data_IF_842530008972
#
_entry.id   IF_842530008972
#
_cell.length_a   1.000
_cell.length_b   1.000
_cell.length_c   1.000
_cell.angle_alpha   90.00
_cell.angle_beta   90.00
_cell.angle_gamma   90.00
#
_symmetry.space_group_name_H-M   'P 1'
#
loop_
_entity.id
_entity.type
_entity.pdbx_description
1 polymer ?
#
# COMPACT_ATOMS: atom_id res chain seq x y z
N UNK A 1 31.68 16.33 50.90
CA UNK A 1 32.41 17.18 50.62
C UNK A 1 33.01 17.20 48.91
N UNK A 2 32.90 17.47 48.38
CA UNK A 2 33.80 17.47 47.42
C UNK A 2 33.45 18.52 46.44
N UNK A 3 34.16 19.77 46.93
CA UNK A 3 35.11 20.84 46.26
C UNK A 3 33.77 21.66 45.29
N UNK A 4 33.50 22.92 45.57
CA UNK A 4 32.94 24.08 44.86
C UNK A 4 33.91 24.51 43.78
N UNK A 5 35.05 23.96 43.32
CA UNK A 5 35.29 24.23 41.97
C UNK A 5 34.90 24.39 40.64
N UNK A 6 33.41 23.77 40.45
CA UNK A 6 32.98 23.82 39.52
C UNK A 6 32.15 25.41 38.87
N UNK A 7 31.73 26.22 39.95
CA UNK A 7 31.48 27.43 39.47
C UNK A 7 32.13 28.63 38.81
N UNK A 8 33.54 28.66 38.78
CA UNK A 8 34.06 29.96 38.39
C UNK A 8 34.68 29.70 37.12
N UNK A 9 34.42 30.05 35.88
CA UNK A 9 34.56 30.29 34.23
C UNK A 9 36.05 29.87 34.44
N UNK A 10 36.00 29.32 32.92
CA UNK A 10 37.36 28.96 32.39
C UNK A 10 37.44 27.79 31.59
N UNK A 11 37.56 28.65 30.04
CA UNK A 11 37.71 27.65 28.78
C UNK A 11 37.94 26.18 29.04
N UNK A 12 37.20 25.08 28.16
CA UNK A 12 37.55 24.06 27.30
C UNK A 12 38.05 23.27 28.46
N UNK A 13 36.89 22.70 29.43
CA UNK A 13 36.97 21.31 30.27
C UNK A 13 36.09 20.80 29.10
N UNK A 14 36.64 20.34 28.23
CA UNK A 14 36.12 19.04 27.85
C UNK A 14 35.57 18.11 28.86
N UNK A 15 34.62 17.93 29.39
CA UNK A 15 33.85 16.82 30.53
C UNK A 15 33.56 16.09 29.05
N UNK A 16 34.05 14.83 29.87
CA UNK A 16 33.97 13.13 28.87
C UNK A 16 32.56 12.83 28.26
N UNK A 17 31.34 13.78 28.99
CA UNK A 17 30.34 13.63 28.50
C UNK A 17 29.31 14.66 27.85
N UNK A 18 30.12 15.87 27.16
CA UNK A 18 29.67 16.97 26.18
C UNK A 18 28.66 16.43 25.50
N UNK A 19 27.33 15.98 26.34
CA UNK A 19 26.02 16.22 25.32
C UNK A 19 25.81 17.34 24.31
N UNK A 20 26.55 17.68 23.30
CA UNK A 20 26.16 19.15 22.18
C UNK A 20 25.30 18.92 21.52
N UNK A 21 24.25 18.94 22.04
CA UNK A 21 22.60 18.48 21.33
C UNK A 21 22.71 20.09 20.69
N UNK A 22 22.18 20.09 19.22
CA UNK A 22 21.72 22.06 19.04
C UNK A 22 20.66 22.56 19.49
N UNK A 23 20.65 23.68 19.87
CA UNK A 23 19.38 23.71 20.76
C UNK A 23 17.95 24.53 19.25
N UNK A 24 16.99 23.38 19.57
CA UNK A 24 15.46 23.49 18.60
C UNK A 24 14.94 25.10 18.52
N UNK A 25 15.26 25.88 19.64
CA UNK A 25 14.49 27.13 19.99
C UNK A 25 15.83 28.28 19.78
N UNK A 26 16.45 28.96 18.77
CA UNK A 26 17.12 29.90 18.31
C UNK A 26 16.52 31.10 18.13
N UNK A 27 16.82 32.19 19.29
CA UNK A 27 16.30 33.45 18.56
C UNK A 27 17.72 34.59 18.04
N UNK A 28 17.76 34.59 17.18
CA UNK A 28 19.07 35.24 16.46
C UNK A 28 18.63 36.94 16.47
N UNK A 29 19.40 37.88 16.81
CA UNK A 29 18.69 39.57 16.62
C UNK A 29 20.12 39.90 16.14
N UNK A 30 19.98 40.30 14.63
CA UNK A 30 21.34 41.17 14.17
C UNK A 30 20.88 42.75 14.62
N UNK A 31 22.57 43.27 15.45
CA UNK A 31 22.06 44.58 15.64
C UNK A 31 22.85 45.03 14.70
N UNK A 32 22.55 46.16 14.60
CA UNK A 32 23.30 47.48 13.26
C UNK A 32 23.95 48.80 14.22
N UNK A 33 25.08 49.03 14.32
CA UNK A 33 25.39 49.94 15.16
C UNK A 33 25.62 51.23 14.45
N UNK A 34 25.43 52.30 14.60
CA UNK A 34 25.37 53.75 14.11
C UNK A 34 25.92 54.72 15.10
N UNK A 35 27.10 55.70 15.09
CA UNK A 35 27.20 56.37 16.18
C UNK A 35 27.71 57.91 15.76
N UNK A 36 27.10 59.11 15.98
CA UNK A 36 27.52 60.71 15.78
C UNK A 36 27.80 61.58 16.89
N UNK A 37 28.75 62.24 16.93
CA UNK A 37 28.97 63.09 17.85
C UNK A 37 27.50 64.28 18.34
N UNK A 38 27.07 63.84 19.71
CA UNK A 38 25.85 64.31 20.00
C UNK A 38 26.36 65.64 20.90
N UNK A 39 25.94 66.88 21.81
CA UNK A 39 25.14 67.84 20.43
C UNK A 39 26.00 67.86 19.37
N UNK A 40 25.24 68.94 18.55
CA UNK A 40 26.45 68.96 17.40
C UNK A 40 26.80 70.06 17.71
N UNK A 41 27.86 70.72 17.15
CA UNK A 41 29.13 71.82 17.59
C UNK A 41 27.87 72.97 17.78
N UNK A 42 26.81 73.60 16.81
CA UNK A 42 26.52 74.69 16.67
C UNK A 42 24.61 74.13 17.35
N UNK A 43 24.79 72.79 17.65
CA UNK A 43 23.35 73.27 18.64
C UNK A 43 23.67 73.27 19.89
N UNK A 44 22.61 74.44 20.66
CA UNK A 44 22.28 75.09 21.42
C UNK A 44 21.34 74.58 22.08
N UNK A 45 21.40 73.46 23.29
CA UNK A 45 20.86 72.79 24.29
C UNK A 45 20.03 74.06 24.82
N UNK A 46 19.21 74.06 25.22
CA UNK A 46 18.24 75.56 25.43
C UNK A 46 18.79 76.01 27.14
N UNK A 47 18.57 77.38 27.13
CA UNK A 47 18.87 77.94 28.42
C UNK A 47 19.07 77.49 29.75
N UNK A 48 18.24 76.62 30.01
CA UNK A 48 17.78 75.57 31.75
C UNK A 48 19.38 74.45 31.18
N UNK A 49 20.26 74.53 32.32
CA UNK A 49 21.08 73.53 32.04
C UNK A 49 21.04 72.91 33.70
N UNK A 50 20.15 71.86 33.82
CA UNK A 50 19.53 71.29 34.94
C UNK A 50 20.83 70.45 35.78
N UNK A 51 21.58 69.96 34.67
CA UNK A 51 22.72 68.87 35.29
C UNK A 51 23.94 69.18 36.06
N UNK A 52 23.82 71.02 35.97
CA UNK A 52 24.79 71.56 36.86
C UNK A 52 24.75 72.87 36.97
N UNK A 53 24.30 73.17 38.95
CA UNK A 53 23.85 74.72 39.14
C UNK A 53 24.57 75.32 38.64
N UNK A 54 26.24 75.55 38.90
CA UNK A 54 27.15 76.62 38.49
C UNK A 54 27.60 76.92 37.41
N UNK A 55 26.80 76.22 36.29
CA UNK A 55 27.08 76.99 34.60
C UNK A 55 25.41 76.94 33.83
N UNK A 56 24.36 76.88 35.22
CA UNK A 56 23.04 77.41 34.28
C UNK A 56 22.83 78.27 33.64
N UNK A 57 23.64 79.33 33.61
CA UNK A 57 23.28 80.49 33.08
C UNK A 57 24.51 80.52 31.52
N UNK A 58 25.17 79.69 31.57
CA UNK A 58 26.34 79.70 30.56
C UNK A 58 26.17 78.46 29.52
N UNK A 59 25.04 78.67 28.47
CA UNK A 59 24.54 77.62 27.84
C UNK A 59 26.60 76.98 26.93
N UNK A 60 27.41 77.46 26.38
CA UNK A 60 28.34 76.95 26.23
C UNK A 60 29.01 76.21 27.36
N UNK A 61 29.13 76.19 28.19
CA UNK A 61 29.79 75.44 29.45
C UNK A 61 28.88 74.35 29.27
N UNK A 62 27.52 74.69 29.22
CA UNK A 62 26.30 73.55 29.32
C UNK A 62 26.81 72.20 28.09
N UNK A 63 26.80 73.21 26.61
CA UNK A 63 26.68 72.40 25.37
C UNK A 63 28.16 71.08 25.73
N UNK A 64 29.15 72.17 26.26
CA UNK A 64 30.22 71.14 26.52
C UNK A 64 30.28 70.01 27.37
N UNK A 65 29.74 70.51 28.43
CA UNK A 65 29.20 69.21 29.79
C UNK A 65 28.08 68.00 29.37
N UNK A 66 27.52 68.27 28.53
CA UNK A 66 26.23 67.27 27.86
C UNK A 66 27.33 66.69 26.59
N UNK A 67 28.00 67.17 25.81
CA UNK A 67 29.45 66.77 25.04
C UNK A 67 30.38 65.80 25.57
N UNK A 68 30.99 65.91 27.08
CA UNK A 68 31.65 65.14 26.99
C UNK A 68 31.17 64.15 28.65
N UNK A 69 30.30 64.43 28.67
CA UNK A 69 29.48 63.59 29.78
C UNK A 69 28.03 62.84 29.70
N UNK A 70 27.45 62.67 28.69
CA UNK A 70 25.90 62.61 28.17
C UNK A 70 26.48 60.99 26.88
N UNK A 71 25.67 60.19 26.79
CA UNK A 71 24.93 59.61 25.40
C UNK A 71 24.02 59.47 24.90
N UNK A 72 23.42 60.05 23.81
CA UNK A 72 22.06 59.31 23.82
C UNK A 72 22.02 57.92 22.78
N UNK A 73 21.06 57.47 23.40
CA UNK A 73 20.91 55.96 22.42
C UNK A 73 19.81 55.45 22.54
N UNK A 74 19.62 55.25 21.20
CA UNK A 74 17.96 54.93 20.75
C UNK A 74 17.51 53.62 20.34
N UNK A 75 16.99 52.84 20.40
CA UNK A 75 16.71 51.45 19.69
C UNK A 75 15.49 51.28 19.15
N UNK A 76 15.68 50.84 17.31
CA UNK A 76 14.89 50.99 16.51
C UNK A 76 15.09 49.42 16.05
N UNK A 77 13.80 48.92 15.54
CA UNK A 77 13.87 47.90 14.09
C UNK A 77 14.47 48.51 13.29
N UNK A 78 15.52 47.57 12.34
CA UNK A 78 16.25 48.03 11.30
C UNK A 78 15.34 47.85 10.34
N UNK A 79 14.36 46.88 10.04
CA UNK A 79 13.52 46.25 9.44
C UNK A 79 11.59 46.11 10.11
N UNK A 80 10.67 46.74 9.25
CA UNK A 80 9.69 46.11 9.92
C UNK A 80 8.85 44.41 9.55
N UNK A 81 10.15 43.72 9.23
CA UNK A 81 10.02 42.46 8.11
C UNK A 81 10.23 41.52 9.40
N UNK A 82 9.55 40.05 10.22
CA UNK A 82 10.37 39.57 10.86
C UNK A 82 10.54 38.21 9.90
N UNK A 83 11.28 37.48 9.69
CA UNK A 83 11.41 36.15 9.06
C UNK A 83 11.40 34.52 10.17
N UNK A 84 10.53 34.21 10.36
CA UNK A 84 10.39 32.81 11.37
C UNK A 84 10.91 31.58 9.97
N UNK A 85 12.06 31.38 10.72
CA UNK A 85 12.37 29.47 10.37
C UNK A 85 12.16 28.48 11.14
N UNK A 86 10.96 27.54 10.83
CA UNK A 86 10.55 26.85 11.90
C UNK A 86 10.70 25.52 10.89
N UNK A 87 11.10 24.44 11.65
CA UNK A 87 11.59 22.98 11.40
C UNK A 87 10.61 22.11 11.51
N UNK A 88 9.64 21.43 10.74
CA UNK A 88 8.86 20.81 10.78
C UNK A 88 9.27 18.92 10.59
N UNK A 89 8.64 18.25 11.34
CA UNK A 89 9.11 16.43 10.76
C UNK A 89 8.98 16.41 9.47
N UNK A 90 10.06 15.78 8.66
CA UNK A 90 9.96 15.63 7.18
C UNK A 90 8.21 14.70 6.84
N UNK A 91 8.02 13.89 7.62
CA UNK A 91 6.98 12.88 7.59
C UNK A 91 6.32 13.17 8.90
N UNK A 92 5.39 13.12 8.33
CA UNK A 92 3.61 13.06 9.90
C UNK A 92 3.56 11.95 9.52
N UNK A 93 3.15 11.89 10.78
CA UNK A 93 1.99 10.50 11.23
C UNK A 93 0.71 10.69 10.00
N UNK A 94 0.32 11.80 9.62
CA UNK A 94 -1.01 11.81 8.40
C UNK A 94 0.02 10.95 7.18
N UNK A 95 0.89 11.59 6.72
CA UNK A 95 1.96 10.76 5.28
C UNK A 95 2.10 9.41 5.71
N UNK A 96 2.32 9.17 6.91
CA UNK A 96 2.47 7.49 7.28
C UNK A 96 1.44 6.61 7.23
N UNK A 97 -0.37 6.94 7.55
CA UNK A 97 -1.19 6.59 7.07
C UNK A 97 -1.94 6.80 5.75
N UNK A 98 -1.24 7.87 4.70
CA UNK A 98 -1.72 8.35 3.29
C UNK A 98 -0.60 7.17 3.08
N UNK A 99 0.41 6.48 3.26
CA UNK A 99 0.94 5.76 2.55
C UNK A 99 0.57 4.14 2.78
N UNK A 100 0.14 3.85 3.97
CA UNK A 100 0.25 2.58 4.76
C UNK A 100 -1.66 2.57 3.62
N UNK A 101 -2.10 3.09 3.36
CA UNK A 101 -3.74 3.60 2.91
C UNK A 101 -3.84 2.58 1.18
N UNK A 102 -3.02 3.69 0.84
CA UNK A 102 -2.25 3.41 -0.15
C UNK A 102 -2.08 1.64 -0.62
N UNK A 103 -1.01 1.52 -0.25
CA UNK A 103 -0.77 0.72 0.05
C UNK A 103 -1.44 -0.89 0.06
N UNK A 104 -2.46 -0.72 1.47
CA UNK A 104 -3.17 -1.97 1.87
C UNK A 104 -4.18 -2.03 1.00
N UNK A 105 -4.82 -0.46 0.52
CA UNK A 105 -5.73 -0.61 -0.45
C UNK A 105 -5.53 -1.22 -1.67
N UNK A 106 -4.03 -1.08 -1.88
CA UNK A 106 -3.99 -2.17 -3.36
C UNK A 106 -4.16 -3.58 -3.21
N UNK A 107 -3.34 -3.89 -2.16
CA UNK A 107 -3.28 -5.52 -1.49
C UNK A 107 -4.53 -6.41 -1.58
N UNK A 108 -5.33 -5.33 -1.01
CA UNK A 108 -6.76 -5.34 -0.58
C UNK A 108 -7.66 -5.91 -1.71
N UNK A 109 -7.92 -4.74 -2.78
CA UNK A 109 -8.29 -4.61 -4.23
C UNK A 109 -7.96 -6.04 -4.94
N UNK A 110 -6.27 -6.37 -4.70
CA UNK A 110 -5.92 -7.20 -5.57
C UNK A 110 -6.26 -8.51 -5.20
N UNK A 111 -6.25 -8.70 -3.87
CA UNK A 111 -7.29 -9.62 -3.21
C UNK A 111 -8.02 -10.45 -3.34
N UNK A 112 -9.72 -9.42 -3.39
CA UNK A 112 -10.90 -9.23 -3.81
C UNK A 112 -10.72 -9.62 -5.07
N UNK A 113 -10.11 -9.18 -6.71
CA UNK A 113 -10.14 -9.86 -7.30
C UNK A 113 -9.67 -11.20 -8.06
N UNK A 114 -8.95 -11.34 -7.04
CA UNK A 114 -8.70 -12.84 -7.21
C UNK A 114 -9.52 -13.44 -6.31
N UNK A 115 -10.13 -13.25 -5.51
CA UNK A 115 -11.22 -14.15 -4.96
C UNK A 115 -12.45 -14.15 -5.72
N UNK A 116 -13.04 -13.32 -6.46
CA UNK A 116 -14.29 -12.93 -7.66
C UNK A 116 -13.82 -14.09 -8.72
N UNK A 117 -12.15 -13.58 -9.18
CA UNK A 117 -11.60 -15.04 -10.07
C UNK A 117 -11.97 -16.47 -9.70
N UNK A 118 -11.53 -16.79 -8.23
CA UNK A 118 -11.66 -18.21 -7.75
C UNK A 118 -13.00 -18.50 -7.41
N UNK A 119 -14.07 -17.62 -7.51
CA UNK A 119 -15.42 -17.98 -7.20
C UNK A 119 -16.01 -18.42 -8.71
N UNK A 120 -15.37 -17.18 -9.77
CA UNK A 120 -16.01 -17.58 -11.05
C UNK A 120 -15.27 -19.03 -11.76
N UNK A 121 -14.36 -19.41 -11.59
CA UNK A 121 -13.41 -20.57 -11.53
C UNK A 121 -14.61 -21.62 -11.14
N UNK A 122 -14.34 -21.80 -9.74
CA UNK A 122 -15.51 -22.84 -9.28
C UNK A 122 -16.69 -22.93 -10.05
N UNK A 123 -17.53 -21.99 -10.43
CA UNK A 123 -18.74 -22.04 -10.72
C UNK A 123 -18.55 -22.52 -12.18
N UNK A 124 -17.76 -22.33 -13.02
CA UNK A 124 -17.54 -23.02 -14.22
C UNK A 124 -17.30 -24.17 -14.32
N UNK A 125 -16.46 -25.01 -13.08
CA UNK A 125 -15.60 -26.25 -12.81
C UNK A 125 -16.85 -27.48 -12.75
N UNK A 126 -17.62 -26.29 -11.28
CA UNK A 126 -19.25 -26.96 -11.44
C UNK A 126 -20.55 -27.12 -12.50
N UNK A 127 -20.32 -26.21 -13.30
CA UNK A 127 -21.29 -26.26 -14.79
C UNK A 127 -20.78 -27.17 -15.47
N UNK A 128 -19.26 -27.63 -15.56
CA UNK A 128 -18.38 -28.49 -16.57
C UNK A 128 -18.81 -29.79 -16.39
N UNK A 129 -18.30 -29.97 -14.45
CA UNK A 129 -18.84 -31.39 -13.82
C UNK A 129 -19.77 -32.30 -14.08
N UNK A 130 -21.04 -31.19 -13.36
CA UNK A 130 -22.18 -31.78 -13.48
C UNK A 130 -23.23 -31.96 -14.56
N UNK A 131 -22.56 -30.62 -15.42
CA UNK A 131 -23.40 -30.26 -16.59
C UNK A 131 -22.97 -31.26 -18.07
N UNK A 132 -21.70 -31.34 -18.25
CA UNK A 132 -21.44 -31.41 -19.60
C UNK A 132 -20.63 -33.18 -19.13
N UNK A 133 -20.02 -33.57 -17.86
CA UNK A 133 -20.16 -34.96 -17.81
C UNK A 133 -20.63 -35.97 -18.15
N UNK A 134 -21.84 -35.65 -17.24
CA UNK A 134 -22.75 -36.86 -17.14
C UNK A 134 -23.46 -36.94 -18.73
N UNK A 135 -23.87 -35.92 -19.37
CA UNK A 135 -24.19 -35.87 -20.89
C UNK A 135 -23.05 -36.57 -21.83
N UNK A 136 -21.86 -36.60 -21.75
CA UNK A 136 -20.92 -37.05 -22.71
C UNK A 136 -21.02 -38.25 -22.07
N UNK A 137 -20.58 -39.05 -20.85
CA UNK A 137 -20.50 -40.39 -20.15
C UNK A 137 -22.24 -41.10 -20.36
N UNK A 138 -22.93 -40.13 -20.74
CA UNK A 138 -24.59 -40.94 -21.14
C UNK A 138 -24.38 -41.45 -22.72
N UNK A 139 -23.81 -40.41 -23.63
CA UNK A 139 -23.96 -40.54 -25.32
C UNK A 139 -22.44 -41.78 -25.13
N UNK A 140 -21.47 -41.68 -24.74
CA UNK A 140 -20.49 -42.71 -25.04
C UNK A 140 -21.20 -43.83 -24.47
N UNK A 141 -22.07 -44.17 -23.21
CA UNK A 141 -22.62 -45.60 -22.87
C UNK A 141 -23.83 -46.03 -23.93
N UNK A 142 -24.28 -45.25 -24.23
CA UNK A 142 -25.64 -45.45 -25.63
C UNK A 142 -24.51 -46.02 -26.72
N UNK A 143 -23.62 -45.03 -27.06
CA UNK A 143 -23.05 -45.47 -28.19
C UNK A 143 -22.13 -46.91 -28.42
N UNK A 144 -21.59 -47.11 -27.04
CA UNK A 144 -21.14 -48.70 -26.54
C UNK A 144 -21.92 -49.69 -26.69
N UNK A 145 -23.32 -49.57 -26.29
CA UNK A 145 -24.46 -50.48 -26.01
C UNK A 145 -24.77 -50.51 -27.28
N UNK A 146 -24.78 -50.00 -28.37
CA UNK A 146 -25.35 -50.03 -29.46
C UNK A 146 -24.08 -50.83 -30.60
N UNK A 147 -22.73 -50.60 -30.21
CA UNK A 147 -22.11 -51.82 -30.09
C UNK A 147 -22.16 -53.45 -30.26
N UNK A 148 -22.08 -53.59 -28.96
CA UNK A 148 -22.53 -54.79 -27.87
C UNK A 148 -24.08 -54.92 -28.95
N UNK A 149 -24.87 -54.73 -28.93
CA UNK A 149 -25.73 -55.31 -29.50
C UNK A 149 -26.02 -55.47 -30.93
N UNK A 150 -24.88 -54.63 -31.49
CA UNK A 150 -24.75 -55.26 -33.22
C UNK A 150 -24.02 -55.87 -33.17
N UNK A 151 -23.16 -57.04 -32.57
CA UNK A 151 -21.96 -57.79 -32.02
C UNK A 151 -22.78 -59.14 -31.67
N UNK A 152 -23.85 -58.82 -30.49
CA UNK A 152 -25.38 -59.87 -30.21
C UNK A 152 -25.30 -60.27 -31.36
N UNK A 153 -25.75 -59.85 -32.14
CA UNK A 153 -26.95 -60.01 -33.62
C UNK A 153 -26.27 -60.87 -34.17
N UNK A 154 -25.01 -60.45 -34.47
CA UNK A 154 -24.02 -61.40 -35.06
C UNK A 154 -23.70 -62.59 -34.92
N UNK A 155 -23.71 -62.72 -33.63
CA UNK A 155 -23.60 -64.16 -32.82
C UNK A 155 -24.20 -64.64 -33.25
N UNK A 156 -25.84 -64.51 -33.05
CA UNK A 156 -26.67 -65.73 -33.53
C UNK A 156 -26.91 -66.10 -34.84
N UNK A 157 -26.65 -65.20 -35.66
CA UNK A 157 -26.59 -65.38 -37.19
C UNK A 157 -25.27 -66.51 -37.34
N UNK A 158 -24.31 -66.38 -36.41
CA UNK A 158 -23.61 -67.48 -37.02
C UNK A 158 -23.74 -68.75 -36.19
N UNK A 159 -24.18 -68.80 -34.76
CA UNK A 159 -24.32 -70.23 -34.34
C UNK A 159 -26.18 -71.11 -34.66
N UNK A 160 -26.80 -70.10 -35.28
CA UNK A 160 -27.66 -70.55 -36.36
C UNK A 160 -27.26 -71.49 -37.22
N UNK A 161 -25.73 -70.88 -38.35
CA UNK A 161 -25.15 -71.65 -38.95
C UNK A 161 -24.31 -72.52 -38.99
N UNK A 162 -23.68 -72.90 -37.32
CA UNK A 162 -22.71 -73.91 -36.90
C UNK A 162 -23.76 -74.84 -36.59
N UNK A 163 -24.97 -74.69 -36.19
CA UNK A 163 -26.01 -75.55 -35.64
C UNK A 163 -26.48 -76.44 -36.36
N UNK A 164 -27.04 -75.42 -37.54
CA UNK A 164 -27.39 -76.28 -39.00
C UNK A 164 -26.01 -76.95 -39.62
N UNK A 165 -24.56 -76.46 -39.85
CA UNK A 165 -23.82 -77.70 -40.01
C UNK A 165 -23.40 -78.83 -39.46
N UNK A 166 -23.40 -78.63 -37.75
CA UNK A 166 -24.05 -79.91 -36.50
C UNK A 166 -24.52 -80.78 -36.93
N UNK A 167 -25.99 -80.49 -37.00
CA UNK A 167 -26.89 -80.95 -37.18
C UNK A 167 -26.99 -81.92 -39.11
N UNK A 168 -26.35 -81.17 -40.25
CA UNK A 168 -26.33 -81.51 -40.97
C UNK A 168 -25.16 -82.92 -41.39
N UNK A 169 -23.86 -82.62 -40.08
CA UNK A 169 -22.93 -83.63 -40.14
C UNK A 169 -23.27 -84.84 -39.59
N UNK A 170 -24.08 -84.84 -38.74
CA UNK A 170 -24.09 -85.92 -37.90
C UNK A 170 -25.53 -86.61 -38.20
N UNK A 171 -26.70 -86.37 -38.88
CA UNK A 171 -27.70 -87.04 -39.41
C UNK A 171 -27.81 -87.51 -40.83
N UNK A 172 -27.09 -86.95 -41.80
CA UNK A 172 -27.18 -87.16 -43.30
C UNK A 172 -26.36 -88.49 -43.57
N UNK A 173 -25.31 -89.08 -42.80
CA UNK A 173 -24.43 -90.28 -42.84
C UNK A 173 -25.51 -91.29 -43.25
N UNK A 174 -26.68 -91.64 -42.31
CA UNK A 174 -27.53 -92.93 -42.58
C UNK A 174 -29.37 -92.51 -42.41
N UNK A 175 -29.66 -92.87 -43.50
CA UNK A 175 -30.59 -93.46 -43.76
C UNK A 175 -32.25 -92.72 -44.49
N UNK A 176 -31.61 -91.64 -45.44
CA UNK A 176 -32.95 -91.30 -46.28
C UNK A 176 -33.41 -92.56 -46.82
N UNK A 177 -34.69 -93.16 -45.77
CA UNK A 177 -35.24 -93.83 -46.73
C UNK A 177 -36.55 -93.90 -45.48
N UNK A 178 -37.89 -93.36 -46.16
CA UNK A 178 -39.11 -94.05 -46.21
C UNK A 178 -40.04 -92.89 -45.81
N UNK A 179 -41.63 -92.77 -46.56
CA UNK A 179 -42.78 -92.83 -46.12
C UNK A 179 -42.87 -91.17 -45.96
N UNK A 180 -43.79 -90.43 -46.91
CA UNK A 180 -44.82 -90.64 -47.86
C UNK A 180 -45.88 -91.25 -47.45
N UNK A 181 -46.38 -90.54 -47.29
CA UNK A 181 -48.19 -90.58 -47.35
C UNK A 181 -49.01 -90.23 -45.82
N UNK A 182 -49.68 -89.03 -46.93
CA UNK A 182 -51.21 -88.91 -47.24
C UNK A 182 -52.11 -89.18 -45.60
N UNK A 183 -52.67 -88.38 -45.47
CA UNK A 183 -54.14 -87.71 -45.69
C UNK A 183 -54.80 -86.69 -45.46
N UNK A 184 -55.56 -85.77 -45.88
CA UNK A 184 -56.47 -84.80 -45.39
C UNK A 184 -58.01 -84.94 -44.83
N UNK A 185 -58.10 -84.31 -43.68
CA UNK A 185 -59.35 -83.82 -43.67
C UNK A 185 -59.95 -83.01 -42.40
N UNK A 186 -60.22 -81.66 -42.52
CA UNK A 186 -60.77 -80.84 -41.64
C UNK A 186 -62.28 -81.55 -41.22
N UNK A 187 -62.79 -80.86 -40.15
CA UNK A 187 -62.95 -79.88 -39.50
C UNK A 187 -63.83 -79.37 -37.84
N UNK A 188 -63.17 -78.07 -37.60
CA UNK A 188 -64.00 -77.06 -37.20
C UNK A 188 -64.91 -77.39 -36.44
N UNK A 189 -65.12 -77.47 -35.13
CA UNK A 189 -66.00 -76.61 -34.41
C UNK A 189 -65.48 -75.71 -33.58
#
# INVERSE_FOLDING_TARGET
MRNFTQHSGGFHHIQQNCECVQPCSENVFETAYSAAAWPAKNFIIGVECPAVIDIANDSRACTEYYRKNTAYIEIYYEQLNFETLRETAGYSIVNLFSDFGGNIGLWIGFSIITMMEIVELVCEICYYLVYRRPMQVARRKQQRNKVLLRRRFRAHTDSSSMSSRAADRSMTTESSLNFKSTDYNLPRC
#
